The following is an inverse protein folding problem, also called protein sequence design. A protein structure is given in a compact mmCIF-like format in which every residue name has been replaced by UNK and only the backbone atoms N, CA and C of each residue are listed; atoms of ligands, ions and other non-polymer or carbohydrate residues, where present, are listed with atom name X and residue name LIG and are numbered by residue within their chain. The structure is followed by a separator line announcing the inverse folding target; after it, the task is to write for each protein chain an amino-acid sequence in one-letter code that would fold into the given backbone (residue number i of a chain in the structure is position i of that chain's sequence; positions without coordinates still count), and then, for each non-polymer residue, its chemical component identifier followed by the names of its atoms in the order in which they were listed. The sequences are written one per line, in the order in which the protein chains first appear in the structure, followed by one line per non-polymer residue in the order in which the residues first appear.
data_IF_128798323558
#
_entry.id   IF_128798323558
#
_cell.length_a   1.000
_cell.length_b   1.000
_cell.length_c   1.000
_cell.angle_alpha   90.00
_cell.angle_beta   90.00
_cell.angle_gamma   90.00
#
_symmetry.space_group_name_H-M   'P 1'
#
loop_
_entity.id
_entity.type
_entity.pdbx_description
1 polymer ?
#
# COMPACT_ATOMS: atom_id res chain seq x y z
N UNK A 1 -0.19 -25.96 8.52
CA UNK A 1 0.32 -24.75 9.26
C UNK A 1 -0.33 -24.18 9.95
N UNK A 2 -0.69 -24.08 11.51
CA UNK A 2 -2.33 -23.80 12.16
C UNK A 2 -2.33 -21.94 11.94
N UNK A 3 -1.01 -21.03 11.68
CA UNK A 3 -1.39 -19.82 11.18
C UNK A 3 -2.59 -19.69 9.85
N UNK A 4 -1.57 -20.35 8.68
CA UNK A 4 -1.95 -20.16 7.75
C UNK A 4 -3.97 -20.91 7.45
N UNK A 5 -4.29 -21.54 8.44
CA UNK A 5 -5.40 -22.11 8.47
C UNK A 5 -6.39 -20.85 9.15
N UNK A 6 -5.98 -20.46 10.25
CA UNK A 6 -6.24 -19.07 10.70
C UNK A 6 -7.11 -17.82 9.94
N UNK A 7 -6.28 -17.33 8.78
CA UNK A 7 -6.07 -16.67 8.14
C UNK A 7 -6.75 -16.58 7.00
N UNK A 8 -7.17 -17.84 6.64
CA UNK A 8 -7.72 -18.62 5.00
C UNK A 8 -6.78 -17.96 4.14
N UNK A 9 -5.55 -18.30 4.34
CA UNK A 9 -4.84 -17.89 3.12
C UNK A 9 -4.98 -16.50 2.30
N UNK A 10 -5.41 -15.52 3.44
CA UNK A 10 -5.40 -14.09 3.24
C UNK A 10 -4.80 -13.15 4.33
N UNK A 11 -3.45 -12.14 3.90
CA UNK A 11 -2.65 -11.56 4.75
C UNK A 11 -3.15 -10.36 4.25
N UNK A 12 -3.06 -9.72 5.52
CA UNK A 12 -3.20 -7.98 5.38
C UNK A 12 -1.95 -7.91 5.28
N UNK A 13 -0.82 -6.73 5.18
CA UNK A 13 0.14 -6.09 5.54
C UNK A 13 0.16 -4.47 5.32
N UNK A 14 0.35 -3.43 6.42
CA UNK A 14 0.13 -2.54 6.47
C UNK A 14 1.46 -1.46 5.75
N UNK A 15 1.44 -0.70 5.27
CA UNK A 15 2.94 -0.08 4.77
C UNK A 15 2.77 1.40 5.63
N UNK A 16 3.71 1.89 6.26
CA UNK A 16 4.14 2.72 6.87
C UNK A 16 4.67 4.21 6.13
N UNK A 17 4.31 4.79 5.49
CA UNK A 17 5.27 5.99 4.59
C UNK A 17 5.79 7.16 5.40
N UNK A 18 5.18 7.75 6.56
CA UNK A 18 5.75 8.52 7.34
C UNK A 18 6.47 8.07 8.51
N UNK A 19 6.51 7.19 8.92
CA UNK A 19 6.97 6.54 9.88
C UNK A 19 8.33 6.62 9.76
N UNK A 20 8.44 5.46 8.61
CA UNK A 20 9.87 5.21 8.28
C UNK A 20 10.23 6.42 7.89
N UNK A 21 9.82 7.41 6.99
CA UNK A 21 10.41 8.58 6.51
C UNK A 21 10.94 9.25 7.71
N UNK A 22 10.23 9.46 8.95
CA UNK A 22 10.44 10.01 10.34
C UNK A 22 12.36 9.39 10.74
N UNK A 23 12.26 7.99 10.17
CA UNK A 23 12.98 7.11 10.97
C UNK A 23 14.52 6.90 10.17
N UNK A 24 14.29 6.63 8.60
CA UNK A 24 15.14 7.25 8.09
C UNK A 24 15.68 7.65 6.60
N UNK A 25 14.92 8.72 6.55
CA UNK A 25 14.74 9.75 5.63
C UNK A 25 13.79 9.16 4.23
N UNK A 26 13.20 9.87 3.81
CA UNK A 26 12.36 9.78 2.37
C UNK A 26 13.44 8.77 1.37
N UNK A 27 14.04 8.83 1.14
CA UNK A 27 15.04 7.65 0.23
C UNK A 27 15.40 6.53 0.51
N UNK A 28 15.82 6.60 1.93
CA UNK A 28 15.66 5.16 2.15
C UNK A 28 14.99 4.87 2.55
N UNK A 29 13.55 5.02 3.42
CA UNK A 29 12.29 4.34 3.25
C UNK A 29 11.64 4.07 2.02
N UNK A 30 11.51 4.72 1.42
CA UNK A 30 11.45 4.74 0.01
C UNK A 30 11.96 3.50 -0.81
N UNK A 31 13.24 3.07 -0.63
CA UNK A 31 13.57 2.05 -1.38
C UNK A 31 13.38 0.89 -0.38
N UNK A 32 13.35 0.87 1.19
CA UNK A 32 13.54 -0.16 2.01
C UNK A 32 11.99 -0.72 1.68
N UNK A 33 10.60 0.20 1.71
CA UNK A 33 9.75 -0.20 1.55
C UNK A 33 9.23 -0.73 0.07
N UNK A 34 9.83 -0.24 -0.77
CA UNK A 34 9.73 -1.11 -2.63
C UNK A 34 10.66 -2.23 -2.34
N UNK A 35 11.78 -2.63 -1.92
CA UNK A 35 12.23 -4.21 -1.58
C UNK A 35 11.50 -5.09 -0.41
N UNK A 36 10.34 -4.30 0.16
CA UNK A 36 9.89 -5.13 0.98
C UNK A 36 8.77 -5.30 0.61
N UNK A 37 7.83 -5.26 0.13
CA UNK A 37 6.79 -5.35 -0.97
C UNK A 37 7.35 -6.26 -1.65
N UNK A 38 8.19 -6.32 -2.89
CA UNK A 38 8.88 -7.23 -3.77
C UNK A 38 9.57 -8.21 -2.62
N UNK A 39 9.39 -8.43 -1.97
CA UNK A 39 9.77 -9.67 -1.03
C UNK A 39 8.49 -10.52 -0.03
N UNK A 40 7.37 -9.63 -0.24
CA UNK A 40 6.63 -10.07 0.85
C UNK A 40 5.85 -10.58 -0.88
N UNK A 41 5.39 -10.06 -2.10
CA UNK A 41 4.67 -10.49 -3.03
C UNK A 41 5.69 -12.15 -3.46
N UNK A 42 6.43 -12.20 -3.56
CA UNK A 42 7.24 -13.58 -3.60
C UNK A 42 6.95 -14.51 -3.21
N UNK A 43 7.19 -14.07 -1.32
CA UNK A 43 6.88 -14.78 -0.35
C UNK A 43 5.56 -15.43 -0.45
N UNK A 44 4.36 -14.47 -0.71
CA UNK A 44 2.89 -15.13 -1.01
C UNK A 44 2.61 -16.08 -1.96
N UNK A 45 2.92 -15.54 -2.68
CA UNK A 45 2.67 -16.28 -3.94
C UNK A 45 3.50 -17.79 -3.86
N UNK A 46 4.49 -17.89 -3.56
CA UNK A 46 5.64 -19.30 -3.23
C UNK A 46 4.50 -20.06 -1.84
N UNK A 47 3.49 -19.40 -1.46
CA UNK A 47 3.45 -20.00 -0.19
C UNK A 47 1.49 -19.83 -0.74
N UNK A 48 1.26 -19.80 -1.52
CA UNK A 48 -0.63 -19.91 -2.29
C UNK A 48 -1.44 -18.80 -1.15
N UNK A 49 -0.77 -17.28 -0.37
CA UNK A 49 -1.46 -16.54 0.19
C UNK A 49 -2.37 -15.36 -0.98
N UNK A 50 -3.12 -14.79 -0.22
CA UNK A 50 -3.76 -13.82 -1.06
C UNK A 50 -2.99 -12.63 0.06
N UNK A 51 -1.70 -11.72 -0.46
CA UNK A 51 -1.53 -10.47 -0.25
C UNK A 51 -2.55 -9.23 -0.49
N UNK A 52 -2.68 -8.00 0.48
CA UNK A 52 -3.29 -7.02 0.69
C UNK A 52 -2.40 -6.44 1.02
N UNK A 53 -1.60 -5.35 0.44
CA UNK A 53 -1.13 -4.34 1.04
C UNK A 53 -1.98 -3.25 1.42
N UNK A 54 -1.60 -2.81 2.44
CA UNK A 54 -2.63 -1.57 2.68
C UNK A 54 -1.71 0.00 3.13
N UNK A 55 -1.71 0.25 2.12
CA UNK A 55 -1.27 2.12 2.18
C UNK A 55 -1.64 2.93 3.26
N UNK A 56 -0.59 3.15 4.52
CA UNK A 56 -1.02 4.01 5.14
C UNK A 56 -1.06 5.69 4.89
N UNK A 57 -0.59 6.84 5.69
CA UNK A 57 -0.80 7.65 5.38
C UNK A 57 0.76 8.64 4.88
N UNK A 58 0.62 9.76 4.19
CA UNK A 58 1.85 10.52 3.60
C UNK A 58 3.32 9.89 2.57
N UNK A 59 2.49 8.65 2.13
CA UNK A 59 3.20 8.22 0.65
C UNK A 59 2.42 8.93 -0.34
N UNK A 60 3.27 8.98 -1.73
CA UNK A 60 2.75 9.73 -2.55
C UNK A 60 1.55 9.27 -3.26
N UNK A 61 0.75 7.93 -2.48
CA UNK A 61 -0.41 7.59 -3.00
C UNK A 61 -1.68 8.16 -2.36
N UNK A 62 -1.10 8.74 -1.39
CA UNK A 62 -2.07 9.67 -0.24
C UNK A 62 -2.84 11.10 -0.92
N UNK A 63 -1.90 11.35 -1.56
CA UNK A 63 -1.82 12.58 -2.23
C UNK A 63 -3.51 13.05 -3.09
N UNK A 64 -4.14 12.29 -3.84
CA UNK A 64 -5.05 12.23 -4.67
C UNK A 64 -4.69 13.12 -6.15
N UNK A 65 -5.68 12.27 -6.98
CA UNK A 65 -5.14 13.27 -8.16
C UNK A 65 -4.42 12.13 -8.98
N UNK A 66 -4.13 12.94 -10.61
CA UNK A 66 -2.98 12.14 -11.24
C UNK A 66 -1.67 11.51 -10.47
N UNK A 67 -1.20 12.45 -9.44
CA UNK A 67 0.35 11.96 -9.00
C UNK A 67 -0.15 10.67 -8.14
N UNK A 68 -1.92 10.07 -7.60
CA UNK A 68 -1.71 9.06 -7.08
C UNK A 68 -1.91 7.86 -7.95
N UNK A 69 -2.55 8.32 -9.01
CA UNK A 69 -2.27 7.19 -9.97
C UNK A 69 -1.16 7.15 -10.61
N UNK A 70 0.08 7.87 -10.81
CA UNK A 70 1.41 7.32 -10.93
C UNK A 70 2.05 6.36 -9.78
N UNK A 71 2.08 6.84 -8.41
CA UNK A 71 2.03 6.38 -7.04
C UNK A 71 1.50 4.85 -7.35
N UNK A 72 0.53 4.38 -7.89
CA UNK A 72 0.34 2.79 -7.52
C UNK A 72 0.94 2.38 -9.06
N UNK A 73 0.91 3.12 -9.88
CA UNK A 73 1.64 2.23 -11.02
C UNK A 73 3.10 2.26 -10.83
N UNK A 74 4.18 3.03 -9.93
CA UNK A 74 5.35 2.58 -9.49
C UNK A 74 5.28 1.80 -8.46
N UNK A 75 4.39 1.22 -7.93
CA UNK A 75 4.44 0.28 -7.20
C UNK A 75 4.96 -1.36 -7.71
N UNK A 76 5.82 -2.37 -7.01
CA UNK A 76 6.23 -3.62 -7.40
C UNK A 76 5.39 -4.24 -8.07
N UNK A 77 5.32 -4.99 -9.17
CA UNK A 77 4.72 -5.83 -9.95
C UNK A 77 4.15 -6.71 -9.03
N UNK A 78 2.45 -6.71 -9.12
CA UNK A 78 1.70 -7.55 -8.41
C UNK A 78 1.53 -6.93 -7.21
N UNK A 79 1.78 -5.89 -6.20
CA UNK A 79 0.87 -5.12 -5.17
C UNK A 79 -0.46 -5.18 -5.27
N UNK A 80 -0.73 -4.70 -6.71
CA UNK A 80 -2.57 -4.61 -6.19
C UNK A 80 -2.85 -6.00 -6.72
N UNK A 81 -2.52 -6.98 -6.99
CA UNK A 81 -3.05 -7.85 -7.37
C UNK A 81 -4.40 -8.91 -6.52
N UNK A 82 -4.64 -8.68 -5.60
CA UNK A 82 -5.71 -8.97 -4.80
C UNK A 82 -6.36 -7.52 -4.03
N UNK A 83 -6.11 -6.78 -4.71
CA UNK A 83 -6.96 -5.06 -4.57
C UNK A 83 -6.07 -4.04 -4.30
N UNK A 84 -7.14 -2.36 -3.95
CA UNK A 84 -6.28 -1.62 -3.28
C UNK A 84 -6.82 -1.50 -2.03
N UNK A 85 -5.95 -1.42 -1.00
CA UNK A 85 -6.19 -0.65 0.46
C UNK A 85 -5.34 0.43 0.42
N UNK A 86 -6.09 1.55 0.62
CA UNK A 86 -4.95 2.58 0.80
C UNK A 86 -6.16 4.18 1.95
N UNK A 87 -5.13 4.35 3.43
CA UNK A 87 -5.50 5.67 3.83
C UNK A 87 -6.09 6.92 3.28
N UNK A 88 -7.34 7.28 3.28
CA UNK A 88 -7.56 8.29 2.77
C UNK A 88 -7.69 9.29 3.91
N UNK A 89 -6.75 10.45 4.00
CA UNK A 89 -6.52 11.54 4.78
C UNK A 89 -8.15 12.38 4.73
N UNK A 90 -8.47 12.77 5.98
CA UNK A 90 -8.95 13.48 6.46
C UNK A 90 -9.24 15.05 5.76
N UNK A 91 -8.25 15.36 5.57
CA UNK A 91 -7.84 16.61 5.04
C UNK A 91 -8.38 16.54 3.40
N UNK A 92 -8.14 15.58 2.95
CA UNK A 92 -8.43 15.06 1.03
C UNK A 92 -9.87 15.01 0.69
N UNK A 93 -10.54 14.75 1.99
CA UNK A 93 -12.08 13.80 1.73
C UNK A 93 -12.90 15.22 0.51
N UNK A 94 -12.61 16.15 1.28
CA UNK A 94 -13.46 16.95 0.55
C UNK A 94 -13.04 17.45 -0.93
N UNK A 95 -11.89 17.17 -1.09
CA UNK A 95 -11.38 17.25 -2.31
C UNK A 95 -11.69 16.32 -3.23
N UNK A 96 -11.52 14.72 -2.51
CA UNK A 96 -12.05 13.73 -3.27
C UNK A 96 -13.09 13.13 -3.62
N UNK A 97 -14.02 13.50 -2.54
CA UNK A 97 -15.27 13.19 -2.25
C UNK A 97 -16.48 14.16 -2.36
N UNK A 98 -16.22 15.23 -2.50
CA UNK A 98 -16.89 16.28 -2.02
C UNK A 98 -18.01 16.94 -2.69
N UNK A 99 -17.61 16.48 -3.87
CA UNK A 99 -18.91 16.75 -5.63
C UNK A 99 -18.56 14.89 -6.25
N UNK A 100 -20.15 14.94 -6.52
CA UNK A 100 -20.49 13.44 -7.22
C UNK A 100 -19.60 13.55 -8.48
N UNK A 101 -19.08 14.27 -9.29
CA UNK A 101 -18.37 14.50 -10.46
C UNK A 101 -17.05 14.34 -10.39
N UNK A 102 -16.52 14.74 -8.88
CA UNK A 102 -15.16 14.03 -8.71
C UNK A 102 -14.96 13.21 -8.36
N UNK A 103 -16.01 12.32 -7.72
CA UNK A 103 -16.07 11.43 -6.75
C UNK A 103 -16.21 10.12 -7.65
#
# INVERSE_FOLDING_TARGET
SWYRQQINRKQYVMIGYSDSAKDAGMMAAGWAQYSAMEKLIGLCESQDIELILFHGRGGTIGRGGAPAAQALRSQPPGSLKNGLRVTEQGEMIRFKFGLPQVA
#
